data_IF_701253029932
#
_entry.id   IF_701253029932
#
_cell.length_a   1.000
_cell.length_b   1.000
_cell.length_c   1.000
_cell.angle_alpha   90.00
_cell.angle_beta   90.00
_cell.angle_gamma   90.00
#
_symmetry.space_group_name_H-M   'P 1'
#
loop_
_entity.id
_entity.type
_entity.pdbx_description
1 polymer ?
#
# COMPACT_ATOMS: atom_id res chain seq x y z
N UNK A 1 1.43 30.83 11.94
CA UNK A 1 2.02 29.42 12.05
C UNK A 1 0.69 28.76 12.07
N UNK A 2 0.93 26.94 11.80
CA UNK A 2 0.16 26.06 12.15
C UNK A 2 -0.19 26.36 13.82
N UNK A 3 -1.49 26.17 13.91
CA UNK A 3 -2.05 26.05 15.15
C UNK A 3 -1.44 24.53 15.83
N UNK A 4 -0.31 24.81 17.07
CA UNK A 4 -0.25 23.82 18.07
C UNK A 4 -1.06 23.29 19.28
N UNK A 5 -0.91 21.98 18.90
CA UNK A 5 -2.07 21.68 19.60
C UNK A 5 -2.45 21.87 21.45
N UNK A 6 -3.18 21.81 21.72
CA UNK A 6 -2.81 22.60 23.34
C UNK A 6 -3.35 21.08 24.52
N UNK A 7 -3.27 20.08 23.89
CA UNK A 7 -3.78 18.76 24.93
C UNK A 7 -3.09 17.53 23.63
N UNK A 8 -3.03 16.33 24.87
CA UNK A 8 -2.61 15.15 24.01
C UNK A 8 -3.94 14.42 22.81
N UNK A 9 -4.77 14.21 23.82
CA UNK A 9 -5.65 14.08 21.93
C UNK A 9 -5.90 15.04 21.41
N UNK A 10 -5.83 16.58 21.10
CA UNK A 10 -5.88 17.45 19.94
C UNK A 10 -4.97 16.99 19.05
N UNK A 11 -3.16 16.58 19.75
CA UNK A 11 -1.70 16.47 19.30
C UNK A 11 -2.10 14.88 18.88
N UNK A 12 -3.09 13.90 19.05
CA UNK A 12 -3.00 12.41 18.74
C UNK A 12 -4.19 12.72 17.41
N UNK A 13 -5.10 13.25 17.46
CA UNK A 13 -5.63 13.69 16.36
C UNK A 13 -5.03 14.56 15.50
N UNK A 14 -4.31 15.30 15.40
CA UNK A 14 -3.44 16.12 14.26
C UNK A 14 -2.64 14.98 13.34
N UNK A 15 -1.66 14.10 14.42
CA UNK A 15 -1.20 13.05 14.24
C UNK A 15 -1.92 12.14 13.22
N UNK A 16 -2.79 11.42 13.72
CA UNK A 16 -4.03 10.60 12.92
C UNK A 16 -4.37 11.18 11.47
N UNK A 17 -4.83 12.27 11.16
CA UNK A 17 -4.95 12.81 10.21
C UNK A 17 -4.08 12.82 9.27
N UNK A 18 -2.75 13.29 9.51
CA UNK A 18 -1.56 13.58 8.87
C UNK A 18 -1.34 11.87 8.47
N UNK A 19 -1.33 11.13 8.84
CA UNK A 19 -0.96 9.26 8.71
C UNK A 19 -1.89 9.38 7.84
N UNK A 20 -3.39 9.58 7.99
CA UNK A 20 -4.22 9.36 7.00
C UNK A 20 -4.05 10.09 5.74
N UNK A 21 -3.99 11.15 5.51
CA UNK A 21 -3.07 12.04 4.36
C UNK A 21 -2.10 11.24 3.51
N UNK A 22 -1.35 11.49 4.54
CA UNK A 22 0.12 10.55 3.78
C UNK A 22 -0.66 8.94 3.02
N UNK A 23 -1.00 7.90 3.43
CA UNK A 23 -1.77 7.28 2.99
C UNK A 23 -2.67 7.54 1.84
N UNK A 24 -3.33 8.41 1.81
CA UNK A 24 -4.12 8.96 0.81
C UNK A 24 -3.20 9.51 -0.68
N UNK A 25 -2.54 10.09 -0.20
CA UNK A 25 -1.54 10.74 -1.21
C UNK A 25 -0.67 9.75 -1.86
N UNK A 26 0.02 8.83 -1.03
CA UNK A 26 0.14 7.48 -1.72
C UNK A 26 -0.39 6.55 -2.55
N UNK A 27 -1.75 5.85 -2.19
CA UNK A 27 -2.56 5.17 -2.60
C UNK A 27 -3.26 6.20 -3.99
N UNK A 28 -3.48 7.76 -4.36
CA UNK A 28 -3.81 8.19 -5.53
C UNK A 28 -2.29 8.24 -6.29
N UNK A 29 -1.12 8.53 -5.79
CA UNK A 29 -0.08 8.42 -6.56
C UNK A 29 0.00 7.18 -7.37
N UNK A 30 -0.10 5.63 -6.62
CA UNK A 30 -0.20 4.13 -6.80
C UNK A 30 -1.36 4.31 -7.78
N UNK A 31 -2.56 4.95 -7.58
CA UNK A 31 -3.33 4.53 -8.66
C UNK A 31 -2.93 5.46 -10.33
N UNK A 32 -2.97 6.59 -10.32
CA UNK A 32 -2.18 7.52 -11.02
C UNK A 32 -1.27 6.89 -12.21
N UNK A 33 -0.43 6.28 -11.36
CA UNK A 33 0.43 5.47 -12.30
C UNK A 33 0.21 4.34 -12.57
N UNK A 34 -0.66 3.48 -12.90
CA UNK A 34 -1.56 2.49 -12.95
C UNK A 34 -2.06 3.13 -14.23
N UNK A 35 -3.21 3.76 -13.77
CA UNK A 35 -3.84 4.42 -14.75
C UNK A 35 -2.47 5.24 -16.09
N UNK A 36 -1.74 5.72 -15.63
CA UNK A 36 -0.92 6.36 -16.96
C UNK A 36 -0.09 5.24 -17.89
N UNK A 37 -0.19 3.94 -16.86
CA UNK A 37 0.54 2.76 -17.87
C UNK A 37 -0.15 2.57 -19.59
N UNK A 38 0.54 2.91 -20.21
CA UNK A 38 0.24 2.80 -21.62
C UNK A 38 -0.29 1.34 -22.35
N UNK A 39 -1.39 1.79 -22.81
CA UNK A 39 -2.11 0.12 -23.16
C UNK A 39 -1.83 -0.13 -24.36
N UNK A 40 -1.20 0.85 -24.99
CA UNK A 40 -0.11 0.49 -26.26
C UNK A 40 0.91 0.22 -26.32
N UNK A 41 1.75 0.18 -25.11
CA UNK A 41 3.07 0.33 -24.92
C UNK A 41 3.69 -1.37 -25.61
N UNK A 42 2.57 -2.61 -25.87
CA UNK A 42 2.99 -3.04 -26.58
C UNK A 42 2.94 -3.26 -28.33
N UNK A 43 2.23 -2.24 -28.49
CA UNK A 43 1.97 -1.99 -29.96
C UNK A 43 2.67 -1.41 -31.38
N UNK A 44 4.18 -0.53 -30.22
CA UNK A 44 4.77 -0.11 -31.24
C UNK A 44 5.95 -1.13 -31.13
N UNK A 45 6.20 -2.39 -30.73
CA UNK A 45 7.08 -3.17 -31.06
C UNK A 45 6.95 -4.34 -32.47
N UNK A 46 5.91 -4.09 -32.92
CA UNK A 46 5.18 -4.59 -34.07
C UNK A 46 4.95 -4.04 -35.25
N UNK A 47 5.83 -2.74 -35.20
CA UNK A 47 5.78 -1.97 -36.68
C UNK A 47 7.16 -1.40 -37.28
N UNK A 48 8.17 -2.74 -37.61
CA UNK A 48 8.74 -3.39 -38.30
C UNK A 48 8.31 -4.08 -39.56
N UNK A 49 6.94 -3.92 -39.32
CA UNK A 49 6.65 -4.94 -40.79
C UNK A 49 6.50 -3.68 -41.88
N UNK A 50 7.06 -2.94 -42.77
CA UNK A 50 6.98 -3.10 -43.84
C UNK A 50 8.19 -2.41 -44.79
N UNK A 51 8.91 -3.54 -45.77
CA UNK A 51 9.59 -3.12 -46.86
C UNK A 51 11.17 -2.85 -46.91
N UNK A 52 12.01 -3.98 -47.06
CA UNK A 52 12.50 -4.52 -48.75
C UNK A 52 13.06 -5.59 -48.65
N UNK A 53 13.36 -6.39 -49.44
CA UNK A 53 13.84 -7.62 -49.67
C UNK A 53 16.06 -7.10 -49.97
N UNK A 54 16.24 -7.91 -48.86
CA UNK A 54 17.85 -8.35 -49.78
C UNK A 54 18.45 -9.30 -48.80
N UNK A 55 19.27 -9.86 -49.39
CA UNK A 55 20.00 -11.16 -48.98
C UNK A 55 21.28 -10.43 -48.04
N UNK A 56 21.59 -11.67 -46.67
CA UNK A 56 23.14 -12.05 -46.04
C UNK A 56 23.86 -10.46 -45.88
N UNK A 57 23.38 -10.05 -44.46
CA UNK A 57 25.11 -10.32 -43.90
C UNK A 57 25.05 -10.15 -42.61
N UNK A 58 25.37 -10.76 -42.03
CA UNK A 58 26.33 -11.02 -40.73
C UNK A 58 26.69 -9.67 -40.21
N UNK A 59 26.15 -8.31 -39.68
CA UNK A 59 27.18 -7.74 -38.53
C UNK A 59 26.79 -7.25 -37.78
N UNK A 60 27.32 -6.49 -36.62
CA UNK A 60 27.20 -6.77 -35.34
C UNK A 60 26.21 -4.76 -34.67
N UNK A 61 25.96 -4.99 -33.48
CA UNK A 61 25.72 -3.75 -32.59
C UNK A 61 24.30 -3.02 -33.07
N UNK A 62 23.50 -3.23 -31.83
CA UNK A 62 23.13 -1.84 -31.31
C UNK A 62 22.18 -2.93 -30.22
N UNK A 63 22.54 -3.25 -28.91
CA UNK A 63 21.97 -3.81 -28.08
C UNK A 63 21.33 -2.57 -27.11
N UNK A 64 20.03 -1.86 -28.02
CA UNK A 64 19.38 -1.30 -26.80
C UNK A 64 18.87 -1.82 -25.61
N UNK A 65 19.27 -1.96 -23.72
CA UNK A 65 18.84 -2.53 -23.06
C UNK A 65 17.04 -2.85 -23.60
N UNK A 66 16.42 -3.63 -23.47
CA UNK A 66 15.29 -4.33 -23.75
C UNK A 66 14.27 -3.27 -22.64
N UNK A 67 13.76 -2.50 -22.61
CA UNK A 67 13.10 -1.27 -21.71
C UNK A 67 12.12 -2.14 -20.91
N UNK A 68 11.74 -3.66 -20.99
CA UNK A 68 11.33 -4.65 -20.35
C UNK A 68 11.11 -4.35 -18.52
N UNK A 69 12.65 -3.70 -17.80
CA UNK A 69 12.59 -3.46 -16.43
C UNK A 69 12.00 -2.32 -16.65
N UNK A 70 11.84 -1.29 -16.81
CA UNK A 70 11.02 0.44 -16.74
C UNK A 70 9.60 -0.21 -16.97
N UNK A 71 8.62 -1.54 -17.15
CA UNK A 71 7.60 -1.45 -17.40
C UNK A 71 6.47 -2.44 -16.05
N UNK A 72 5.99 -2.20 -15.68
CA UNK A 72 4.89 -3.47 -15.48
C UNK A 72 4.50 -4.99 -16.42
N UNK A 73 4.54 -5.50 -16.38
CA UNK A 73 4.40 -7.10 -16.78
C UNK A 73 2.42 -7.06 -16.37
N UNK A 74 2.13 -8.14 -17.36
CA UNK A 74 0.68 -8.29 -16.92
C UNK A 74 0.54 -9.01 -15.96
N UNK A 75 1.16 -9.49 -15.06
CA UNK A 75 1.43 -10.39 -13.49
C UNK A 75 1.80 -9.23 -12.91
N UNK A 76 2.60 -8.21 -12.77
CA UNK A 76 2.56 -7.18 -12.15
C UNK A 76 1.06 -6.05 -12.14
N UNK A 77 0.88 -6.26 -13.31
CA UNK A 77 -0.64 -5.57 -13.22
C UNK A 77 -1.70 -6.46 -12.18
N UNK A 78 -1.82 -7.61 -12.36
CA UNK A 78 -3.00 -8.37 -11.63
C UNK A 78 -2.11 -8.40 -10.01
N UNK A 79 -0.85 -8.08 -9.53
CA UNK A 79 -0.27 -8.15 -8.44
C UNK A 79 -1.07 -6.99 -7.83
N UNK A 80 -0.58 -5.82 -8.46
CA UNK A 80 -0.96 -4.39 -7.96
C UNK A 80 -2.29 -4.12 -7.72
N UNK A 81 -3.39 -4.93 -7.98
CA UNK A 81 -5.18 -4.79 -7.65
C UNK A 81 -4.96 -5.18 -6.23
N UNK A 82 -4.47 -5.99 -5.85
CA UNK A 82 -4.77 -6.18 -4.28
C UNK A 82 -4.07 -5.84 -3.41
N UNK A 83 -2.71 -5.06 -3.95
CA UNK A 83 -1.52 -4.30 -2.81
C UNK A 83 -2.68 -2.94 -2.80
N UNK A 84 -3.26 -2.08 -3.63
CA UNK A 84 -4.02 -1.06 -3.96
C UNK A 84 -4.93 -1.36 -3.06
N UNK A 85 -5.77 -2.26 -2.76
CA UNK A 85 -6.73 -2.47 -2.15
C UNK A 85 -6.58 -2.51 -0.82
N UNK A 86 -4.87 -3.14 -0.48
CA UNK A 86 -4.64 -3.52 1.14
C UNK A 86 -4.08 -1.57 1.40
N UNK A 87 -3.39 -1.09 0.89
CA UNK A 87 -3.52 0.20 1.08
C UNK A 87 -4.68 1.22 1.11
N UNK A 88 -5.64 0.88 0.23
CA UNK A 88 -6.88 1.51 1.04
C UNK A 88 -7.47 0.90 2.46
N UNK A 89 -7.25 0.04 2.84
CA UNK A 89 -7.73 -0.76 3.84
C UNK A 89 -6.81 -0.17 4.94
N UNK A 90 -5.97 0.27 4.36
CA UNK A 90 -4.50 0.73 5.45
C UNK A 90 -5.40 2.45 5.95
N UNK A 91 -6.06 2.84 4.99
CA UNK A 91 -6.31 4.15 4.73
C UNK A 91 -7.53 4.16 5.76
N UNK A 92 -8.34 3.34 5.70
CA UNK A 92 -9.69 3.01 6.40
C UNK A 92 -9.49 2.27 7.46
N UNK A 93 -8.41 2.03 8.29
CA UNK A 93 -8.24 1.58 9.70
C UNK A 93 -7.71 2.47 10.28
N UNK A 94 -6.66 3.75 9.58
CA UNK A 94 -6.32 5.31 9.91
C UNK A 94 -7.46 6.36 10.41
N UNK A 95 -8.45 6.39 9.59
CA UNK A 95 -9.68 6.79 9.73
C UNK A 95 -10.79 6.71 10.45
N UNK A 96 -10.81 5.33 10.96
CA UNK A 96 -11.49 4.91 12.19
C UNK A 96 -10.94 5.04 13.13
N UNK A 97 -9.74 4.70 13.24
CA UNK A 97 -9.05 4.72 14.67
C UNK A 97 -9.31 6.37 15.17
N UNK A 98 -8.89 7.34 13.97
CA UNK A 98 -9.04 8.80 13.98
C UNK A 98 -10.31 8.77 14.80
N UNK A 99 -11.40 8.12 14.22
CA UNK A 99 -12.93 8.67 14.49
C UNK A 99 -13.03 8.19 16.22
N UNK A 100 -12.53 6.99 16.11
CA UNK A 100 -13.02 6.82 17.42
C UNK A 100 -12.29 7.20 19.18
N UNK A 101 -10.33 8.25 18.58
CA UNK A 101 -10.09 8.85 19.29
C UNK A 101 -10.84 9.93 19.45
N UNK A 102 -11.50 10.65 18.29
CA UNK A 102 -12.08 11.91 18.03
C UNK A 102 -13.42 11.98 19.12
N UNK A 103 -14.35 10.56 18.71
CA UNK A 103 -15.57 10.36 19.60
C UNK A 103 -15.10 9.85 21.51
N UNK A 104 -14.58 8.86 21.35
CA UNK A 104 -14.08 8.77 22.99
C UNK A 104 -12.65 8.88 23.49
N UNK A 105 -11.76 9.15 22.35
CA UNK A 105 -10.91 10.02 23.65
C UNK A 105 -10.70 10.50 24.62
N UNK A 106 -10.07 10.14 25.83
CA UNK A 106 -10.19 11.06 26.93
C UNK A 106 -8.50 11.58 27.01
N UNK A 107 -8.29 13.34 27.30
CA UNK A 107 -7.38 14.13 27.70
C UNK A 107 -6.50 13.22 28.55
N UNK A 108 -6.70 12.99 29.73
CA UNK A 108 -6.28 12.19 30.78
C UNK A 108 -5.52 10.66 30.52
N UNK A 109 -6.03 10.23 29.40
CA UNK A 109 -5.69 8.74 28.94
C UNK A 109 -4.18 9.12 28.14
N UNK A 110 -3.64 9.66 28.46
CA UNK A 110 -1.98 10.10 27.83
C UNK A 110 -1.54 9.02 27.11
N UNK A 111 -0.91 7.85 27.92
CA UNK A 111 -0.35 6.66 27.68
C UNK A 111 -0.76 5.85 26.67
N UNK A 112 -1.89 5.67 26.38
CA UNK A 112 -2.70 5.07 25.84
C UNK A 112 -2.87 5.82 24.06
N UNK A 113 -3.36 6.87 24.26
CA UNK A 113 -3.09 7.91 23.40
C UNK A 113 -1.87 7.86 22.21
N UNK A 114 -0.81 7.78 22.85
CA UNK A 114 0.44 8.21 22.65
C UNK A 114 0.97 6.88 22.14
N UNK A 115 0.43 5.60 22.78
CA UNK A 115 0.39 3.85 22.32
C UNK A 115 -0.16 3.59 20.93
N UNK A 116 -1.79 4.55 20.70
CA UNK A 116 -2.30 4.27 19.55
C UNK A 116 -1.49 5.17 18.26
N UNK A 117 -1.08 6.43 18.75
CA UNK A 117 -0.41 7.37 17.75
C UNK A 117 1.03 6.50 17.77
N UNK A 118 1.56 5.62 18.40
CA UNK A 118 3.20 5.35 17.77
C UNK A 118 2.76 4.37 16.94
N UNK A 119 2.19 3.60 17.22
CA UNK A 119 1.47 2.45 16.35
C UNK A 119 0.79 2.72 15.00
N UNK A 120 0.03 3.93 15.04
CA UNK A 120 -0.33 4.31 14.02
C UNK A 120 0.72 5.15 13.09
N UNK A 121 1.74 5.55 13.32
CA UNK A 121 3.00 6.43 12.71
C UNK A 121 3.86 4.96 12.19
N UNK A 122 3.38 3.95 12.28
CA UNK A 122 4.23 2.95 11.73
C UNK A 122 3.62 2.14 10.64
N UNK A 123 2.26 2.80 10.10
CA UNK A 123 1.93 2.55 9.21
C UNK A 123 1.66 3.10 7.74
N UNK A 124 2.09 4.42 7.74
CA UNK A 124 2.65 5.10 6.46
C UNK A 124 4.14 4.78 6.05
N UNK A 125 5.24 4.89 6.72
CA UNK A 125 6.16 4.05 6.21
C UNK A 125 5.76 2.78 5.86
N UNK A 126 5.31 1.46 6.21
CA UNK A 126 5.07 0.53 5.53
C UNK A 126 4.21 0.51 4.48
N UNK A 127 3.19 1.57 4.29
CA UNK A 127 2.97 1.93 2.92
C UNK A 127 3.78 2.33 2.05
N UNK A 128 4.17 3.04 2.58
CA UNK A 128 5.57 3.89 1.10
C UNK A 128 6.61 2.41 0.91
N UNK A 129 7.07 1.71 1.85
CA UNK A 129 7.60 0.44 1.44
C UNK A 129 7.12 -0.50 0.60
N UNK A 130 5.65 -0.79 0.81
CA UNK A 130 5.04 -1.43 0.01
C UNK A 130 4.93 -0.40 -1.53
N UNK A 131 4.70 0.82 -1.64
CA UNK A 131 4.56 1.66 -2.58
C UNK A 131 5.71 1.84 -3.62
N UNK A 132 6.90 1.52 -2.89
CA UNK A 132 8.22 1.85 -3.58
C UNK A 132 8.87 0.27 -4.27
N UNK A 133 8.23 -0.68 -3.61
CA UNK A 133 8.03 -2.01 -3.80
C UNK A 133 7.49 -2.70 -5.29
N UNK A 134 6.33 -1.60 -5.21
CA UNK A 134 5.43 -1.63 -6.53
C UNK A 134 6.04 -1.16 -8.69
N UNK A 135 6.52 -0.09 -8.21
CA UNK A 135 7.42 0.29 -9.33
C UNK A 135 8.24 -1.03 -9.95
N UNK A 136 8.38 -0.51 -11.40
CA UNK A 136 9.64 -1.14 -12.02
C UNK A 136 10.86 -1.06 -11.75
N UNK A 137 11.62 -2.32 -11.64
CA UNK A 137 11.52 -3.91 -12.08
C UNK A 137 10.98 -4.13 -10.63
N UNK A 138 9.97 -4.46 -10.76
CA UNK A 138 8.89 -5.40 -9.37
C UNK A 138 9.38 -6.68 -8.91
N UNK A 139 10.18 -6.51 -7.60
CA UNK A 139 10.02 -8.00 -7.28
C UNK A 139 8.90 -8.52 -6.43
N UNK A 140 8.42 -9.61 -6.96
CA UNK A 140 7.21 -10.01 -6.38
C UNK A 140 7.49 -10.52 -4.90
N UNK A 141 8.48 -11.25 -4.40
CA UNK A 141 8.56 -11.59 -3.20
C UNK A 141 9.04 -10.53 -2.26
N UNK A 142 9.47 -9.24 -2.74
CA UNK A 142 9.66 -7.97 -1.85
C UNK A 142 8.15 -7.61 -1.58
N UNK A 143 7.45 -7.47 -2.73
CA UNK A 143 5.66 -6.64 -2.60
C UNK A 143 5.16 -7.93 -1.56
N UNK A 144 5.32 -8.96 -1.51
CA UNK A 144 4.33 -10.17 -0.55
C UNK A 144 5.23 -10.05 0.67
N UNK A 145 6.72 -9.94 1.16
CA UNK A 145 7.44 -9.36 2.42
C UNK A 145 6.58 -7.74 2.84
N UNK A 146 6.76 -6.91 1.82
CA UNK A 146 6.35 -5.78 2.58
C UNK A 146 4.78 -5.86 3.18
N UNK A 147 3.75 -6.55 2.14
CA UNK A 147 2.34 -6.39 2.18
C UNK A 147 2.11 -7.26 3.68
N UNK A 148 2.98 -8.61 3.93
CA UNK A 148 2.82 -8.83 4.64
C UNK A 148 3.39 -7.85 6.12
N UNK A 149 4.00 -7.46 6.41
CA UNK A 149 4.72 -6.46 7.27
C UNK A 149 3.55 -5.25 7.61
N UNK A 150 3.25 -4.56 6.64
CA UNK A 150 1.78 -4.18 6.41
C UNK A 150 0.41 -4.52 6.82
N UNK A 151 0.02 -5.82 6.76
CA UNK A 151 -0.77 -6.45 7.44
C UNK A 151 -0.67 -6.36 8.98
N UNK A 152 0.59 -6.86 9.13
CA UNK A 152 0.68 -6.95 10.82
C UNK A 152 0.93 -5.80 11.38
N UNK A 153 1.72 -4.81 10.87
CA UNK A 153 1.37 -3.28 11.61
C UNK A 153 -0.33 -3.10 11.36
N UNK A 154 -0.90 -3.27 10.55
CA UNK A 154 -2.48 -2.88 10.46
C UNK A 154 -3.00 -3.49 11.73
N UNK A 155 -2.86 -5.12 11.93
CA UNK A 155 -3.63 -5.94 12.77
C UNK A 155 -3.54 -5.65 14.02
N UNK A 156 -1.67 -5.15 14.62
CA UNK A 156 -0.99 -4.64 15.93
C UNK A 156 -2.50 -3.19 15.96
N UNK A 157 -2.01 -2.29 15.23
CA UNK A 157 -2.85 -1.26 15.58
C UNK A 157 -4.12 -0.82 16.00
N UNK A 158 -5.17 -1.82 15.02
CA UNK A 158 -6.38 -2.74 15.47
C UNK A 158 -6.57 -3.37 16.69
N UNK A 159 -5.82 -4.17 17.33
CA UNK A 159 -5.85 -4.72 18.57
C UNK A 159 -5.02 -4.20 19.58
N UNK A 160 -4.28 -2.84 19.62
CA UNK A 160 -4.17 -1.61 20.61
C UNK A 160 -5.06 -0.94 20.60
N UNK A 161 -6.22 0.23 19.65
CA UNK A 161 -6.83 0.40 19.49
C UNK A 161 -8.38 -0.61 20.27
N UNK A 162 -8.61 -1.47 19.67
CA UNK A 162 -9.44 -2.30 20.68
C UNK A 162 -9.00 -2.60 21.99
N UNK A 163 -8.16 -2.56 22.52
CA UNK A 163 -8.13 -2.84 23.59
C UNK A 163 -7.79 -1.51 24.99
N UNK A 164 -7.85 -0.23 24.24
CA UNK A 164 -7.63 1.13 24.29
C UNK A 164 -9.21 1.79 24.92
N UNK A 165 -9.28 3.01 25.47
CA UNK A 165 -10.23 3.18 26.47
C UNK A 165 -11.31 4.05 24.89
N UNK A 166 -10.36 4.49 23.57
CA UNK A 166 -10.87 4.25 22.77
C UNK A 166 -12.48 3.45 22.49
N UNK A 167 -12.44 2.28 23.14
CA UNK A 167 -13.48 1.09 22.20
C UNK A 167 -14.21 1.40 23.49
N UNK A 168 -15.06 1.65 23.75
CA UNK A 168 -15.87 1.30 24.95
C UNK A 168 -16.90 0.20 24.87
N UNK A 169 -16.91 -0.29 23.84
CA UNK A 169 -17.97 -1.53 23.41
C UNK A 169 -17.37 -2.83 22.47
N UNK A 170 -16.07 -3.46 22.75
CA UNK A 170 -15.61 -4.34 21.93
C UNK A 170 -16.48 -5.25 21.11
N UNK A 171 -17.63 -5.26 21.00
CA UNK A 171 -18.57 -6.22 20.30
C UNK A 171 -18.75 -5.36 19.01
N UNK A 172 -18.14 -4.22 18.92
CA UNK A 172 -18.54 -3.58 17.74
C UNK A 172 -18.31 -4.10 16.53
N UNK A 173 -18.86 -4.16 15.49
CA UNK A 173 -18.87 -5.17 14.10
C UNK A 173 -17.74 -5.07 13.42
N UNK A 174 -17.03 -3.66 13.37
CA UNK A 174 -16.36 -3.04 12.40
C UNK A 174 -14.89 -3.17 12.22
N UNK A 175 -13.82 -3.85 13.67
CA UNK A 175 -12.88 -4.77 13.44
C UNK A 175 -12.76 -6.14 12.77
N UNK A 176 -13.03 -7.05 12.96
CA UNK A 176 -13.92 -8.15 12.27
C UNK A 176 -13.88 -7.81 10.54
N UNK A 177 -14.73 -6.39 10.37
CA UNK A 177 -15.11 -6.54 8.65
C UNK A 177 -13.56 -5.96 8.40
N UNK A 178 -12.80 -5.18 8.87
CA UNK A 178 -11.05 -4.62 8.71
C UNK A 178 -10.34 -5.73 8.53
N UNK A 179 -10.85 -6.46 9.47
CA UNK A 179 -9.37 -7.92 9.79
C UNK A 179 -10.05 -8.76 8.24
N UNK A 180 -11.06 -8.81 7.98
CA UNK A 180 -11.53 -9.51 7.00
C UNK A 180 -10.81 -9.16 5.60
N UNK A 181 -10.88 -7.55 5.44
CA UNK A 181 -10.71 -7.15 4.22
C UNK A 181 -9.40 -7.20 3.98
N UNK A 182 -8.52 -7.31 5.21
CA UNK A 182 -7.19 -6.84 5.24
C UNK A 182 -6.70 -8.34 5.12
N UNK A 183 -7.15 -9.76 5.27
CA UNK A 183 -6.85 -10.87 5.44
C UNK A 183 -7.44 -11.47 3.44
N UNK A 184 -8.30 -10.74 3.20
CA UNK A 184 -8.75 -10.87 1.60
C UNK A 184 -7.73 -10.45 1.09
N UNK A 185 -6.82 -9.61 0.86
CA UNK A 185 -5.65 -8.75 0.36
C UNK A 185 -4.86 -9.48 0.22
N UNK A 186 -4.14 -10.15 1.75
CA UNK A 186 -3.10 -10.42 1.91
C UNK A 186 -3.08 -12.14 0.98
N UNK A 187 -4.43 -12.42 1.33
CA UNK A 187 -4.77 -13.75 0.57
C UNK A 187 -4.32 -13.83 -0.84
N UNK A 188 -4.68 -12.57 -1.73
CA UNK A 188 -4.97 -12.57 -2.79
C UNK A 188 -3.47 -12.55 -3.26
N UNK A 189 -2.75 -11.81 -2.31
CA UNK A 189 -1.33 -11.33 -3.10
C UNK A 189 -0.20 -12.74 -2.70
N UNK A 190 -0.89 -13.90 -1.96
CA UNK A 190 -0.17 -14.76 -1.32
C UNK A 190 -0.53 -15.80 -2.82
N UNK A 191 -1.50 -16.06 -3.51
CA UNK A 191 -2.00 -16.73 -4.60
C UNK A 191 -1.37 -16.54 -5.68
N UNK A 192 -1.41 -14.64 -5.83
CA UNK A 192 -0.28 -14.52 -6.90
C UNK A 192 1.21 -14.70 -7.09
N UNK A 193 1.68 -14.86 -5.64
CA UNK A 193 2.75 -14.73 -5.58
C UNK A 193 3.54 -16.14 -5.32
N UNK A 194 2.65 -17.06 -5.21
CA UNK A 194 3.12 -18.57 -4.85
C UNK A 194 3.93 -19.00 -5.44
N UNK A 195 4.65 -19.16 -6.82
CA UNK A 195 5.44 -19.67 -7.51
C UNK A 195 7.08 -19.30 -6.96
N UNK A 196 7.04 -17.82 -6.07
CA UNK A 196 8.21 -17.38 -5.65
C UNK A 196 8.52 -18.15 -4.49
N UNK A 197 7.99 -18.96 -4.43
CA UNK A 197 8.60 -19.98 -2.52
C UNK A 197 8.54 -21.01 -3.08
N UNK A 198 8.28 -21.78 -4.57
CA UNK A 198 8.40 -23.15 -4.80
C UNK A 198 9.67 -23.50 -5.37
N UNK A 199 10.47 -24.08 -4.75
CA UNK A 199 12.04 -24.16 -5.14
C UNK A 199 11.57 -25.36 -6.79
#
# INVERSE_FOLDING_TARGET
MPQIPRDNKAAALLMLTKNVDFVKDAHEEMEQAVEECDPYSGLLNDTEENNSDNHNHEDDVLGFPSNQDLYWSEDDQELIIPCLALVRASKACLKKIRMLVAENGKKDQVAQLDDIVDISDEISPSVDDLALSIYPPMCHLTVRINSAKLVSVLKKALEITKASHVTPQPEDSWIPLLINAIDHCMNRIKELTQSELEL
#
